data_IF_812987194772
#
_entry.id   IF_812987194772
#
_cell.length_a   1.000
_cell.length_b   1.000
_cell.length_c   1.000
_cell.angle_alpha   90.00
_cell.angle_beta   90.00
_cell.angle_gamma   90.00
#
_symmetry.space_group_name_H-M   'P 1'
#
loop_
_entity.id
_entity.type
_entity.pdbx_description
1 polymer ?
#
# COMPACT_ATOMS: atom_id res chain seq x y z
N UNK A 1 13.44 0.93 -4.48
CA UNK A 1 12.49 0.43 -5.71
C UNK A 1 12.53 -0.63 -6.39
N UNK A 2 13.02 -1.35 -4.95
CA UNK A 2 13.21 -3.15 -5.59
C UNK A 2 11.71 -3.33 -5.38
N UNK A 3 11.02 -3.15 -4.50
CA UNK A 3 9.42 -3.54 -4.10
C UNK A 3 8.65 -3.71 -5.50
N UNK A 4 8.44 -2.38 -6.73
CA UNK A 4 7.98 -2.51 -7.59
C UNK A 4 8.36 -3.78 -8.81
N UNK A 5 9.39 -3.98 -8.72
CA UNK A 5 10.38 -4.68 -9.55
C UNK A 5 9.19 -6.19 -10.14
N UNK A 6 8.90 -7.08 -8.72
CA UNK A 6 8.29 -8.13 -8.85
C UNK A 6 6.83 -7.62 -9.87
N UNK A 7 6.04 -7.20 -9.14
CA UNK A 7 4.63 -6.53 -9.44
C UNK A 7 4.58 -6.13 -10.81
N UNK A 8 5.82 -4.84 -11.00
CA UNK A 8 6.14 -4.58 -12.53
C UNK A 8 6.29 -5.91 -13.76
N UNK A 9 7.18 -6.56 -12.57
CA UNK A 9 7.29 -7.84 -14.11
C UNK A 9 6.06 -8.83 -14.48
N UNK A 10 5.56 -9.32 -13.34
CA UNK A 10 3.99 -9.66 -13.57
C UNK A 10 3.12 -9.19 -14.02
N UNK A 11 3.00 -7.68 -14.21
CA UNK A 11 2.27 -7.14 -15.53
C UNK A 11 2.42 -7.11 -16.87
N UNK A 12 4.02 -7.15 -16.65
CA UNK A 12 4.73 -7.13 -18.17
C UNK A 12 4.26 -8.47 -18.78
N UNK A 13 4.44 -9.73 -17.72
CA UNK A 13 4.13 -10.89 -18.38
C UNK A 13 2.57 -10.91 -18.85
N UNK A 14 1.65 -10.34 -18.27
CA UNK A 14 0.21 -10.69 -18.57
C UNK A 14 0.04 -9.61 -19.62
N UNK A 15 0.73 -8.50 -20.07
CA UNK A 15 1.11 -8.24 -20.95
C UNK A 15 1.32 -8.58 -22.48
N UNK A 16 2.08 -9.22 -22.47
CA UNK A 16 2.55 -9.79 -23.39
C UNK A 16 2.35 -11.32 -23.48
N UNK A 17 1.33 -12.07 -22.79
CA UNK A 17 0.51 -12.65 -23.23
C UNK A 17 -0.59 -12.72 -23.22
N UNK A 18 -1.44 -11.19 -22.92
CA UNK A 18 -2.26 -10.95 -24.01
C UNK A 18 -2.02 -10.74 -25.14
N UNK A 19 -0.65 -10.29 -26.03
CA UNK A 19 -0.88 -9.65 -27.08
C UNK A 19 -0.35 -10.90 -28.02
N UNK A 20 -0.33 -12.40 -26.99
CA UNK A 20 0.04 -13.69 -27.95
C UNK A 20 -1.03 -14.37 -27.86
N UNK A 21 -2.55 -13.98 -26.93
CA UNK A 21 -4.05 -14.59 -26.98
C UNK A 21 -4.20 -14.28 -28.72
N UNK A 22 -3.67 -13.23 -29.27
CA UNK A 22 -4.41 -12.84 -30.54
C UNK A 22 -3.28 -13.59 -32.07
N UNK A 23 -2.22 -14.48 -31.30
CA UNK A 23 -1.23 -15.22 -32.30
C UNK A 23 -1.56 -16.93 -31.85
N UNK A 24 -2.20 -17.54 -30.62
CA UNK A 24 -2.39 -18.54 -30.15
C UNK A 24 -3.04 -18.42 -29.19
N UNK A 25 -4.81 -18.99 -29.16
CA UNK A 25 -5.89 -18.52 -27.92
C UNK A 25 -5.62 -19.53 -27.04
N UNK A 26 -4.91 -20.87 -27.19
CA UNK A 26 -5.08 -21.86 -25.91
C UNK A 26 -4.12 -21.71 -24.84
N UNK A 27 -2.92 -20.97 -25.56
CA UNK A 27 -2.26 -20.79 -24.01
C UNK A 27 -1.75 -19.78 -23.85
N UNK A 28 -2.82 -19.03 -23.92
CA UNK A 28 -2.19 -17.06 -23.13
C UNK A 28 -3.94 -17.51 -22.27
N UNK A 29 -4.94 -18.24 -22.01
CA UNK A 29 -5.86 -18.68 -20.90
C UNK A 29 -5.52 -18.79 -19.37
N UNK A 30 -3.99 -19.48 -19.21
CA UNK A 30 -3.22 -20.31 -17.91
C UNK A 30 -3.51 -18.50 -17.06
N UNK A 31 -2.75 -17.96 -17.52
CA UNK A 31 -1.74 -16.33 -17.07
C UNK A 31 -2.89 -15.29 -17.05
N UNK A 32 -3.90 -15.13 -17.70
CA UNK A 32 -5.19 -14.42 -17.65
C UNK A 32 -6.22 -14.87 -16.56
N UNK A 33 -6.33 -16.11 -16.57
CA UNK A 33 -6.85 -17.01 -15.34
C UNK A 33 -6.72 -16.83 -13.90
N UNK A 34 -5.20 -16.64 -13.94
CA UNK A 34 -4.81 -16.36 -12.66
C UNK A 34 -4.92 -14.95 -12.51
N UNK A 35 -4.88 -13.94 -13.34
CA UNK A 35 -5.07 -12.88 -13.25
C UNK A 35 -6.23 -12.14 -12.92
N UNK A 36 -7.20 -13.02 -13.57
CA UNK A 36 -8.59 -13.03 -13.06
C UNK A 36 -9.08 -13.24 -11.65
N UNK A 37 -8.72 -14.67 -11.37
CA UNK A 37 -8.63 -14.91 -9.98
C UNK A 37 -8.18 -13.74 -8.77
N UNK A 38 -6.96 -13.83 -9.06
CA UNK A 38 -6.52 -12.21 -8.03
C UNK A 38 -6.78 -11.36 -8.09
N UNK A 39 -7.79 -10.35 -9.38
CA UNK A 39 -8.49 -9.62 -9.42
C UNK A 39 -9.89 -10.28 -8.13
N UNK A 40 -10.95 -11.37 -9.02
CA UNK A 40 -12.08 -11.64 -8.04
C UNK A 40 -11.41 -11.76 -6.85
N UNK A 41 -10.41 -12.41 -6.00
CA UNK A 41 -9.98 -12.11 -4.62
C UNK A 41 -9.87 -10.75 -4.06
N UNK A 42 -9.57 -9.85 -5.11
CA UNK A 42 -8.66 -8.70 -4.57
C UNK A 42 -10.02 -7.98 -4.60
N UNK A 43 -10.91 -8.06 -5.53
CA UNK A 43 -12.54 -7.59 -5.10
C UNK A 43 -13.46 -7.99 -4.17
N UNK A 44 -13.19 -9.51 -4.48
CA UNK A 44 -14.25 -10.04 -3.03
C UNK A 44 -13.58 -10.99 -2.08
N UNK A 45 -14.31 -10.66 -0.89
CA UNK A 45 -13.55 -11.33 0.17
C UNK A 45 -13.67 -13.22 0.40
N UNK A 46 -13.84 -13.75 -0.58
CA UNK A 46 -14.23 -14.98 -0.71
C UNK A 46 -12.53 -15.17 -1.14
N UNK A 47 -12.43 -16.88 -0.83
CA UNK A 47 -11.12 -17.61 -0.82
C UNK A 47 -9.78 -17.30 -0.67
N UNK A 48 -10.00 -16.28 0.73
CA UNK A 48 -7.99 -15.68 1.53
C UNK A 48 -8.07 -16.73 2.45
N UNK A 49 -6.49 -16.77 2.69
CA UNK A 49 -5.70 -16.57 3.80
C UNK A 49 -6.29 -15.32 4.60
N UNK A 50 -7.11 -15.80 5.59
CA UNK A 50 -6.80 -14.81 6.77
C UNK A 50 -5.32 -15.03 7.13
N UNK A 51 -5.67 -13.48 8.20
CA UNK A 51 -4.78 -13.69 9.26
C UNK A 51 -4.84 -14.81 10.64
N UNK A 52 -5.19 -15.93 10.18
CA UNK A 52 -6.01 -17.32 11.00
C UNK A 52 -5.39 -17.03 12.28
N UNK A 53 -4.27 -16.40 12.72
CA UNK A 53 -3.57 -16.97 13.71
C UNK A 53 -3.22 -15.59 15.10
N UNK A 54 -4.20 -14.79 15.28
CA UNK A 54 -4.07 -13.65 15.97
C UNK A 54 -4.79 -14.21 17.29
N UNK A 55 -4.77 -14.02 18.06
CA UNK A 55 -5.88 -13.69 19.70
C UNK A 55 -6.88 -13.36 18.93
N UNK A 56 -8.42 -13.60 19.72
CA UNK A 56 -8.77 -12.50 19.92
C UNK A 56 -9.20 -11.18 19.69
N UNK A 57 -8.62 -10.73 20.88
CA UNK A 57 -8.36 -9.27 21.06
C UNK A 57 -7.57 -8.57 20.04
N UNK A 58 -7.02 -9.15 18.90
CA UNK A 58 -6.36 -8.49 18.07
C UNK A 58 -6.94 -8.98 16.46
N UNK A 59 -7.68 -9.86 16.18
CA UNK A 59 -8.75 -9.77 15.24
C UNK A 59 -8.92 -8.74 14.86
N UNK A 60 -9.68 -7.58 15.28
CA UNK A 60 -10.31 -6.64 14.34
C UNK A 60 -8.58 -5.60 14.06
N UNK A 61 -7.98 -5.27 14.40
CA UNK A 61 -6.73 -4.55 14.03
C UNK A 61 -5.91 -5.86 12.80
N UNK A 62 -5.56 -7.33 12.86
CA UNK A 62 -5.51 -7.84 11.54
C UNK A 62 -6.27 -7.97 10.57
N UNK A 63 -7.55 -7.43 10.65
CA UNK A 63 -8.22 -7.57 9.78
C UNK A 63 -8.51 -5.97 8.95
N UNK A 64 -7.90 -5.02 9.94
CA UNK A 64 -7.42 -3.81 9.36
C UNK A 64 -6.00 -3.87 8.38
N UNK A 65 -5.34 -4.63 8.64
CA UNK A 65 -3.78 -4.34 7.75
C UNK A 65 -4.59 -5.90 6.39
N UNK A 66 -5.01 -6.88 6.77
CA UNK A 66 -6.16 -7.45 5.46
C UNK A 66 -6.42 -6.57 4.18
N UNK A 67 -7.53 -5.72 4.91
CA UNK A 67 -8.16 -5.05 4.14
C UNK A 67 -7.13 -3.89 3.53
N UNK A 68 -5.52 -3.34 3.98
CA UNK A 68 -5.39 -2.37 3.46
C UNK A 68 -4.27 -3.11 2.59
N UNK A 69 -3.70 -4.37 2.81
CA UNK A 69 -2.96 -4.81 1.89
C UNK A 69 -3.49 -5.02 0.81
N UNK A 70 -4.77 -5.14 0.53
CA UNK A 70 -5.67 -4.93 -0.64
C UNK A 70 -5.92 -3.70 -1.60
N UNK A 71 -5.89 -3.40 -0.51
CA UNK A 71 -6.09 -1.66 -1.43
C UNK A 71 -4.83 -1.20 -1.94
N UNK A 72 -3.46 -1.51 -0.76
CA UNK A 72 -2.04 -1.28 -1.67
C UNK A 72 -1.86 -2.04 -2.50
N UNK A 73 -2.37 -3.16 -2.89
CA UNK A 73 -1.96 -3.78 -4.17
C UNK A 73 -2.66 -3.14 -5.50
N UNK A 74 -3.96 -2.89 -5.01
CA UNK A 74 -4.71 -2.15 -6.02
C UNK A 74 -3.85 -1.07 -6.60
N UNK A 75 -3.63 0.01 -5.45
CA UNK A 75 -2.87 1.48 -5.68
C UNK A 75 -1.78 1.22 -6.48
N UNK A 76 -0.49 -0.09 -6.08
CA UNK A 76 0.53 -0.40 -6.53
C UNK A 76 0.69 -0.89 -8.16
N UNK A 77 -0.83 -1.53 -8.25
CA UNK A 77 -1.35 -2.21 -9.59
C UNK A 77 -1.46 -0.74 -10.60
N UNK A 78 -2.41 0.42 -10.15
CA UNK A 78 -3.15 0.83 -11.00
C UNK A 78 -1.87 2.07 -11.19
N UNK A 79 -0.82 2.25 -10.15
CA UNK A 79 0.29 3.61 -10.40
C UNK A 79 0.90 2.79 -11.76
N UNK A 80 1.34 1.63 -11.65
CA UNK A 80 2.48 0.73 -12.57
C UNK A 80 1.56 1.05 -13.71
N UNK A 81 0.22 0.62 -14.10
CA UNK A 81 -0.68 0.59 -15.06
C UNK A 81 -0.30 2.09 -15.86
N UNK A 82 -0.51 3.07 -14.87
CA UNK A 82 -0.47 4.69 -15.39
C UNK A 82 0.88 5.26 -15.73
N UNK A 83 1.70 4.60 -15.42
CA UNK A 83 2.94 5.05 -14.90
C UNK A 83 3.94 4.28 -15.92
N UNK A 84 3.72 2.89 -16.05
CA UNK A 84 4.74 1.85 -16.19
C UNK A 84 6.38 2.07 -15.56
N UNK A 85 7.14 2.20 -16.44
CA UNK A 85 8.57 2.90 -16.39
C UNK A 85 9.22 3.85 -15.89
N UNK A 86 8.31 5.29 -16.21
CA UNK A 86 8.08 6.50 -16.16
C UNK A 86 7.69 6.59 -14.23
N UNK A 87 7.26 5.39 -13.78
CA UNK A 87 6.83 5.60 -12.01
C UNK A 87 9.07 6.34 -11.33
N UNK A 88 9.65 5.95 -12.46
CA UNK A 88 10.79 6.12 -12.02
C UNK A 88 10.81 8.08 -12.13
N UNK A 89 11.04 8.80 -10.82
CA UNK A 89 11.01 10.17 -10.96
C UNK A 89 9.94 10.49 -10.06
N UNK A 90 8.53 9.79 -10.11
CA UNK A 90 7.35 10.33 -9.14
C UNK A 90 7.48 9.78 -7.78
N UNK A 91 8.33 10.92 -6.89
CA UNK A 91 8.84 11.12 -5.83
C UNK A 91 7.38 11.02 -5.33
N UNK A 92 6.78 12.45 -5.14
CA UNK A 92 5.50 12.00 -4.32
C UNK A 92 4.90 10.93 -4.15
N UNK A 93 4.35 10.08 -5.42
CA UNK A 93 4.13 8.66 -5.37
C UNK A 93 4.38 7.46 -4.70
N UNK A 94 5.44 7.89 -4.98
CA UNK A 94 6.39 6.88 -4.32
C UNK A 94 6.66 6.93 -3.24
N UNK A 95 6.86 8.28 -2.38
CA UNK A 95 6.47 8.20 -1.06
C UNK A 95 5.20 7.72 -0.20
N UNK A 96 4.21 8.16 -0.96
CA UNK A 96 3.10 7.73 -0.47
C UNK A 96 2.99 5.93 -0.35
N UNK A 97 3.64 5.44 -1.18
CA UNK A 97 3.44 4.05 -1.80
C UNK A 97 4.50 3.68 -0.39
N UNK A 98 5.86 4.01 0.25
CA UNK A 98 6.57 3.80 0.89
C UNK A 98 6.53 3.56 2.10
N UNK A 99 5.61 5.09 2.29
CA UNK A 99 4.78 5.72 3.94
C UNK A 99 3.67 4.46 4.31
N UNK A 100 2.74 3.87 2.91
CA UNK A 100 1.76 2.89 3.54
C UNK A 100 1.95 1.10 3.75
N UNK A 101 3.36 0.89 2.65
CA UNK A 101 3.99 -0.04 2.90
C UNK A 101 4.70 -0.57 4.10
N UNK A 102 5.39 0.61 4.82
CA UNK A 102 6.09 0.75 6.08
C UNK A 102 4.89 0.25 6.89
N UNK A 103 3.76 1.13 7.11
CA UNK A 103 2.74 0.85 7.97
C UNK A 103 2.20 -0.41 8.22
N UNK A 104 1.95 -0.96 6.92
CA UNK A 104 1.87 -2.54 7.15
C UNK A 104 3.08 -3.45 7.39
N UNK A 105 4.22 -3.27 7.13
CA UNK A 105 4.94 -3.82 7.63
C UNK A 105 5.02 -3.89 9.27
N UNK A 106 4.78 -2.72 9.49
CA UNK A 106 5.36 -2.36 11.11
C UNK A 106 4.24 -2.81 11.91
N UNK A 107 2.87 -2.92 11.59
CA UNK A 107 1.83 -3.65 11.84
C UNK A 107 1.54 -4.72 11.88
N UNK A 108 2.19 -5.73 10.66
CA UNK A 108 1.82 -7.24 10.98
C UNK A 108 3.31 -7.90 11.90
N UNK A 109 4.59 -7.14 11.69
CA UNK A 109 5.54 -7.08 13.03
C UNK A 109 4.91 -6.94 14.10
N UNK A 110 4.27 -5.94 14.69
CA UNK A 110 3.49 -5.89 16.11
C UNK A 110 2.75 -6.83 15.98
N UNK A 111 1.76 -6.86 15.34
CA UNK A 111 0.44 -8.30 15.86
C UNK A 111 0.96 -9.35 15.77
N UNK A 112 2.48 -9.43 15.11
CA UNK A 112 2.86 -11.04 14.90
C UNK A 112 3.53 -11.14 16.53
N UNK A 113 4.24 -10.02 17.15
CA UNK A 113 5.01 -9.89 18.80
C UNK A 113 3.68 -9.70 19.59
N UNK A 114 2.79 -9.12 20.11
CA UNK A 114 1.54 -9.49 20.90
C UNK A 114 1.06 -11.12 20.84
N UNK A 115 1.00 -11.46 19.50
CA UNK A 115 0.03 -12.70 19.87
C UNK A 115 1.19 -13.64 20.29
N UNK A 116 2.18 -13.51 20.20
CA UNK A 116 3.19 -14.48 20.82
C UNK A 116 3.53 -14.20 22.05
N UNK A 117 3.23 -12.58 22.86
CA UNK A 117 3.34 -12.12 24.23
C UNK A 117 1.51 -12.93 24.55
N UNK A 118 1.02 -12.56 24.63
CA UNK A 118 -0.69 -12.96 24.50
C UNK A 118 -0.84 -14.69 25.35
N UNK A 119 -0.59 -15.43 23.99
CA UNK A 119 -0.56 -17.22 24.19
C UNK A 119 1.06 -17.27 24.99
N UNK A 120 2.15 -16.79 25.46
CA UNK A 120 2.92 -17.32 26.49
C UNK A 120 2.52 -16.74 27.76
N UNK A 121 1.97 -15.58 28.26
CA UNK A 121 1.69 -14.86 29.20
C UNK A 121 0.20 -14.86 29.51
N UNK A 122 -0.78 -15.28 28.81
CA UNK A 122 -2.37 -15.23 28.99
C UNK A 122 -2.61 -13.49 28.61
N UNK A 123 -4.22 -13.32 27.92
CA UNK A 123 -4.05 -11.56 27.65
C UNK A 123 -4.59 -10.86 28.93
N UNK A 124 -4.47 -11.45 29.95
CA UNK A 124 -4.74 -10.55 31.26
C UNK A 124 -3.25 -9.89 31.52
N UNK A 125 -2.40 -10.69 31.68
CA UNK A 125 -0.69 -9.85 31.38
C UNK A 125 -0.56 -9.52 30.35
N UNK A 126 -1.15 -9.57 29.38
CA UNK A 126 -0.49 -8.99 27.95
C UNK A 126 -1.60 -7.53 27.58
N UNK A 127 -2.14 -7.19 28.66
CA UNK A 127 -3.21 -5.79 28.23
C UNK A 127 -2.57 -4.32 27.99
N UNK A 128 -1.22 -4.55 28.48
CA UNK A 128 -0.54 -3.05 27.88
C UNK A 128 0.04 -3.19 25.66
N UNK A 129 0.31 -4.81 25.99
CA UNK A 129 0.91 -4.82 24.62
C UNK A 129 -0.05 -4.59 23.72
N UNK A 130 -1.21 -5.14 24.01
CA UNK A 130 -3.06 -5.28 23.55
C UNK A 130 -3.27 -4.11 23.15
N UNK A 131 -2.94 -3.14 23.78
CA UNK A 131 -3.37 -1.33 23.73
C UNK A 131 -2.48 -1.05 23.06
N UNK A 132 -1.16 -0.96 22.97
CA UNK A 132 -0.06 -0.73 22.01
C UNK A 132 -0.30 -1.18 20.67
N UNK A 133 -0.68 -2.18 20.44
CA UNK A 133 -1.20 -2.46 19.26
C UNK A 133 -2.42 -1.84 18.73
N UNK A 134 -3.37 -1.76 19.85
CA UNK A 134 -5.26 -1.20 19.31
C UNK A 134 -4.49 0.25 18.86
N UNK A 135 -3.75 1.09 19.41
CA UNK A 135 -3.58 2.60 19.29
C UNK A 135 -2.87 2.52 18.46
N UNK A 136 -1.58 1.58 17.80
CA UNK A 136 -0.73 1.60 16.61
C UNK A 136 -1.70 1.43 15.48
N UNK A 137 -2.73 0.43 15.28
CA UNK A 137 -3.20 -0.08 14.25
C UNK A 137 -4.35 0.81 13.81
N UNK A 138 -4.68 1.86 14.73
CA UNK A 138 -5.83 2.81 14.59
C UNK A 138 -4.65 4.11 14.03
N UNK A 139 -3.92 4.55 14.48
CA UNK A 139 -2.85 5.31 13.36
C UNK A 139 -2.17 4.87 12.21
N UNK A 140 -1.85 3.72 12.49
CA UNK A 140 -1.48 3.29 11.02
C UNK A 140 -2.75 3.37 10.19
N UNK A 141 -3.67 2.72 10.07
CA UNK A 141 -5.54 2.98 9.54
C UNK A 141 -5.34 4.37 8.87
N UNK A 142 -5.31 5.65 9.97
CA UNK A 142 -5.26 6.89 9.58
C UNK A 142 -4.23 7.23 7.90
N UNK A 143 -2.99 6.73 8.59
CA UNK A 143 -1.88 7.06 7.80
C UNK A 143 -2.22 6.12 6.38
N UNK A 144 -2.37 4.88 6.40
CA UNK A 144 -2.51 4.27 5.01
C UNK A 144 -3.69 5.39 4.39
N UNK A 145 -4.72 5.44 5.00
CA UNK A 145 -5.69 5.77 4.37
C UNK A 145 -5.72 7.53 3.92
N UNK A 146 -4.82 8.04 4.31
CA UNK A 146 -4.79 9.11 3.68
C UNK A 146 -3.86 9.03 2.54
N UNK A 147 -2.73 8.26 2.50
CA UNK A 147 -1.50 7.92 1.53
C UNK A 147 -2.52 7.68 0.34
N UNK A 148 -3.21 6.57 0.72
CA UNK A 148 -3.73 5.90 -0.44
C UNK A 148 -4.85 6.94 -1.26
N UNK A 149 -5.46 7.48 -0.57
CA UNK A 149 -6.72 8.44 -1.37
C UNK A 149 -5.59 9.37 -1.83
N UNK A 150 -4.70 9.63 -1.68
CA UNK A 150 -4.02 10.78 -1.97
C UNK A 150 -2.74 10.31 -3.31
N UNK A 151 -3.01 9.23 -3.83
CA UNK A 151 -2.58 8.77 -4.92
C UNK A 151 -3.56 9.21 -6.29
N UNK A 152 -4.69 9.53 -6.10
CA UNK A 152 -4.96 9.97 -7.08
C UNK A 152 -5.60 11.73 -6.86
N UNK A 153 -6.06 11.77 -5.99
CA UNK A 153 -6.56 13.53 -5.51
C UNK A 153 -5.46 14.06 -4.64
N UNK A 154 -4.55 14.61 -5.29
CA UNK A 154 -3.75 15.40 -4.36
C UNK A 154 -3.29 17.06 -5.05
N UNK A 155 -2.47 17.47 -4.14
CA UNK A 155 -1.92 19.14 -4.82
C UNK A 155 -0.33 18.77 -5.15
N UNK A 156 0.42 17.37 -6.06
CA UNK A 156 1.23 17.66 -6.45
C UNK A 156 2.03 18.23 -6.96
N UNK A 157 1.00 18.92 -8.17
CA UNK A 157 1.62 19.61 -9.56
C UNK A 157 1.68 21.01 -8.96
N UNK A 158 0.32 21.74 -8.17
CA UNK A 158 0.60 23.03 -6.89
C UNK A 158 2.02 22.61 -6.27
N UNK A 159 2.03 21.82 -5.66
CA UNK A 159 3.27 22.28 -4.65
C UNK A 159 4.56 21.96 -5.67
N UNK A 160 4.43 21.78 -6.46
CA UNK A 160 5.99 21.62 -7.47
C UNK A 160 5.88 23.02 -8.14
N UNK A 161 4.82 23.64 -8.77
CA UNK A 161 4.82 24.96 -8.71
C UNK A 161 4.93 25.61 -8.54
N UNK A 162 4.40 26.23 -6.74
CA UNK A 162 5.02 26.62 -5.90
C UNK A 162 6.75 26.89 -5.46
N UNK A 163 7.07 25.23 -5.14
CA UNK A 163 8.53 25.39 -4.85
C UNK A 163 9.48 26.11 -6.48
N UNK A 164 8.78 25.73 -7.34
CA UNK A 164 9.61 26.71 -8.52
C UNK A 164 9.88 27.82 -8.41
N UNK A 165 8.01 28.43 -8.01
CA UNK A 165 8.38 30.19 -7.94
C UNK A 165 8.93 30.59 -6.32
N UNK A 166 9.17 29.56 -5.46
CA UNK A 166 10.13 29.92 -4.38
C UNK A 166 11.64 30.24 -4.73
N UNK A 167 11.81 28.96 -5.44
CA UNK A 167 13.20 28.54 -5.86
C UNK A 167 13.91 29.75 -6.72
N UNK A 168 13.08 30.20 -7.75
CA UNK A 168 12.79 31.55 -8.99
C UNK A 168 13.41 32.93 -8.12
N UNK A 169 12.34 33.02 -7.07
CA UNK A 169 12.52 34.32 -6.34
C UNK A 169 13.59 34.55 -5.57
N UNK A 170 13.69 33.67 -5.49
CA UNK A 170 15.13 33.40 -4.04
C UNK A 170 15.25 33.96 -3.00
N UNK A 171 13.92 34.47 -2.30
CA UNK A 171 13.11 34.80 -1.23
C UNK A 171 12.13 34.32 -0.81
N UNK A 172 11.48 34.75 0.83
CA UNK A 172 10.16 34.54 0.74
C UNK A 172 9.11 36.01 0.27
N UNK A 173 8.42 35.80 -0.68
CA UNK A 173 8.07 36.66 -1.23
C UNK A 173 6.70 37.45 -0.52
N UNK A 174 6.42 36.75 0.33
CA UNK A 174 5.30 37.21 1.38
C UNK A 174 5.72 37.67 2.94
N UNK A 175 7.03 37.91 2.92
CA UNK A 175 8.05 38.62 3.69
C UNK A 175 7.23 39.96 3.89
N UNK A 176 6.57 40.68 4.62
CA UNK A 176 5.77 41.80 5.38
C UNK A 176 6.58 42.87 5.88
N UNK A 177 8.09 42.04 6.66
CA UNK A 177 8.99 43.23 7.32
C UNK A 177 9.76 44.13 6.37
N UNK A 178 9.57 45.48 6.91
CA UNK A 178 10.53 46.14 6.07
C UNK A 178 11.60 45.70 6.07
N UNK A 179 12.38 45.87 4.57
CA UNK A 179 13.44 45.66 4.23
C UNK A 179 14.95 46.59 5.29
#
# INVERSE_FOLDING_TARGET
LSGFKDAGEYLKEIGKSGSKIFNDPIKGFGVLGGYATRKFTQLTSLGRDRVSFVPEPLESHARIFEEYTLDFARAVEGILRKHGKHIIGKQFTSKRIADTAIDLFTGLCLLSRVSQIVESVGEEKAKHEIEIATIFSHQAKRRMKENLRRIDKNEDDSRRSLADYIVESGDFPWDTLPK
#
